data_IF_765264344209
#
_entry.id   IF_765264344209
#
_cell.length_a   1.000
_cell.length_b   1.000
_cell.length_c   1.000
_cell.angle_alpha   90.00
_cell.angle_beta   90.00
_cell.angle_gamma   90.00
#
_symmetry.space_group_name_H-M   'P 1'
#
loop_
_entity.id
_entity.type
_entity.pdbx_description
1 polymer ?
#
# COMPACT_ATOMS: atom_id res chain seq x y z
N UNK A 1 -7.64 3.44 -10.51
CA UNK A 1 -7.39 1.72 -9.60
C UNK A 1 -7.08 1.38 -8.58
N UNK A 2 -7.60 0.45 -7.94
CA UNK A 2 -6.91 -0.58 -6.85
C UNK A 2 -6.09 -0.90 -7.01
N UNK A 3 -4.86 -0.43 -6.41
CA UNK A 3 -3.57 -0.87 -6.15
C UNK A 3 -3.46 -1.74 -4.67
N UNK A 4 -2.61 -2.89 -4.55
CA UNK A 4 -2.08 -3.46 -2.93
C UNK A 4 -0.85 -3.65 -3.58
N UNK A 5 0.18 -3.18 -2.64
CA UNK A 5 1.57 -3.03 -2.78
C UNK A 5 1.71 -3.92 -1.34
N UNK A 6 2.71 -4.64 -1.04
CA UNK A 6 3.02 -5.41 -0.08
C UNK A 6 4.61 -5.22 -0.09
N UNK A 7 4.93 -4.89 0.92
CA UNK A 7 6.12 -3.79 1.44
C UNK A 7 6.17 -2.33 0.90
N UNK A 8 7.01 -1.97 2.06
CA UNK A 8 7.37 -0.04 2.03
C UNK A 8 9.15 0.16 1.82
N UNK A 9 9.59 -0.72 1.11
CA UNK A 9 11.16 -0.36 1.22
C UNK A 9 11.08 0.76 0.15
N UNK A 10 12.35 1.39 -0.48
CA UNK A 10 12.28 2.40 -1.27
C UNK A 10 11.70 1.64 -2.50
N UNK A 11 11.19 0.94 -2.84
CA UNK A 11 10.82 0.35 -4.42
C UNK A 11 9.16 0.57 -4.01
N UNK A 12 8.79 -0.19 -3.12
CA UNK A 12 7.00 -0.05 -2.56
C UNK A 12 6.83 1.45 -2.47
N UNK A 13 7.26 2.10 -1.26
CA UNK A 13 7.29 3.53 -1.39
C UNK A 13 7.45 4.45 -2.59
N UNK A 14 8.37 4.23 -3.06
CA UNK A 14 8.39 5.11 -4.60
C UNK A 14 7.19 4.46 -5.38
N UNK A 15 7.14 3.84 -5.26
CA UNK A 15 5.96 3.29 -6.56
C UNK A 15 4.31 3.55 -5.72
N UNK A 16 4.24 3.13 -4.31
CA UNK A 16 2.73 4.13 -3.82
C UNK A 16 2.28 5.88 -4.33
N UNK A 17 4.04 6.30 -4.06
CA UNK A 17 3.81 7.50 -4.43
C UNK A 17 3.54 7.84 -5.80
N UNK A 18 4.39 7.22 -6.59
CA UNK A 18 4.36 7.59 -8.03
C UNK A 18 2.59 6.95 -8.91
N UNK A 19 2.11 6.20 -7.93
CA UNK A 19 1.08 5.53 -8.19
C UNK A 19 -0.22 6.74 -7.91
N UNK A 20 -0.57 6.94 -6.54
CA UNK A 20 -1.02 7.86 -6.40
C UNK A 20 -0.80 9.25 -6.77
N UNK A 21 -0.21 10.09 -7.47
CA UNK A 21 0.23 11.03 -8.02
C UNK A 21 -0.41 11.28 -9.31
N UNK A 22 -0.51 9.74 -9.91
CA UNK A 22 -1.46 9.56 -11.05
C UNK A 22 -2.97 9.56 -10.36
N UNK A 23 -3.49 9.62 -9.69
CA UNK A 23 -4.72 9.48 -8.80
C UNK A 23 -5.28 8.48 -8.30
N UNK A 24 -4.56 7.60 -8.45
CA UNK A 24 -5.25 6.15 -7.92
C UNK A 24 -5.00 5.85 -6.24
N UNK A 25 -5.73 4.76 -5.92
CA UNK A 25 -5.79 4.23 -4.56
C UNK A 25 -4.89 3.30 -4.48
N UNK A 26 -3.99 2.77 -3.44
CA UNK A 26 -2.75 2.44 -2.98
C UNK A 26 -3.21 2.15 -1.71
N UNK A 27 -3.03 0.80 -1.80
CA UNK A 27 -3.05 -0.11 -0.34
C UNK A 27 -1.70 -0.87 -0.21
N UNK A 28 -0.91 -0.19 0.86
CA UNK A 28 0.68 -0.81 0.91
C UNK A 28 0.27 -1.67 2.34
N UNK A 29 0.95 -2.62 2.69
CA UNK A 29 0.91 -3.56 4.07
C UNK A 29 2.16 -3.88 4.45
N UNK A 30 2.75 -3.59 5.17
CA UNK A 30 3.93 -3.07 5.82
C UNK A 30 4.23 -3.92 7.15
N UNK A 31 5.36 -5.11 7.08
CA UNK A 31 5.77 -5.18 8.48
C UNK A 31 6.48 -4.59 10.08
N UNK A 32 7.50 -4.17 9.31
CA UNK A 32 8.00 -2.96 10.19
C UNK A 32 7.28 -1.61 10.08
N UNK A 33 7.20 -1.54 11.66
CA UNK A 33 6.38 -0.31 12.25
C UNK A 33 6.93 0.86 11.94
N UNK A 34 8.12 1.20 11.40
CA UNK A 34 8.85 2.46 11.69
C UNK A 34 8.63 3.04 9.92
N UNK A 35 8.81 2.07 9.39
CA UNK A 35 8.74 2.11 7.45
C UNK A 35 7.10 2.31 7.54
N UNK A 36 6.18 1.69 8.13
CA UNK A 36 4.69 1.53 7.70
C UNK A 36 4.08 3.29 8.35
N UNK A 37 4.65 3.54 9.91
CA UNK A 37 4.57 4.63 10.10
C UNK A 37 5.18 5.85 9.62
N UNK A 38 6.17 5.88 8.96
CA UNK A 38 6.94 7.09 7.55
C UNK A 38 5.93 7.81 6.59
N UNK A 39 5.20 6.51 6.18
CA UNK A 39 3.89 6.74 5.03
C UNK A 39 3.26 7.78 5.16
N UNK A 40 2.72 8.85 4.55
CA UNK A 40 1.78 9.35 4.31
C UNK A 40 0.47 8.44 4.48
N UNK A 41 -0.46 9.04 5.23
CA UNK A 41 -1.89 8.45 4.87
C UNK A 41 -3.20 9.25 4.54
N UNK A 42 -3.92 8.50 3.69
CA UNK A 42 -5.08 9.39 3.04
C UNK A 42 -4.99 10.06 1.62
N UNK A 43 -5.58 10.93 1.81
CA UNK A 43 -5.39 11.73 0.23
C UNK A 43 -4.09 12.01 0.20
N UNK A 44 -3.03 11.70 -0.52
CA UNK A 44 -1.54 12.00 -1.65
C UNK A 44 -1.60 12.53 -2.86
N UNK A 45 -1.66 13.65 -2.87
CA UNK A 45 -1.68 14.83 -4.14
C UNK A 45 -3.50 14.22 -5.14
N UNK A 46 -3.43 13.61 -5.92
CA UNK A 46 -4.63 12.88 -6.81
C UNK A 46 -4.74 11.90 -6.30
N UNK A 47 -4.41 10.83 -5.57
CA UNK A 47 -4.44 9.70 -4.98
C UNK A 47 -4.96 9.56 -3.90
N UNK A 48 -4.84 8.30 -3.29
CA UNK A 48 -5.34 8.35 -1.77
C UNK A 48 -4.68 6.92 -0.92
N UNK A 49 -3.70 6.88 -0.08
CA UNK A 49 -2.78 5.67 0.46
C UNK A 49 -3.23 5.49 1.75
N UNK A 50 -3.26 4.04 1.84
CA UNK A 50 -3.70 3.36 2.74
C UNK A 50 -2.56 2.50 3.08
N UNK A 51 -2.50 2.45 4.70
CA UNK A 51 -1.22 1.85 5.08
C UNK A 51 -1.79 1.12 5.94
N UNK A 52 -1.33 -0.53 6.18
CA UNK A 52 -1.56 -1.58 6.88
C UNK A 52 -0.07 -1.85 7.81
N UNK A 53 -0.20 -1.73 8.81
CA UNK A 53 0.77 -2.27 9.39
C UNK A 53 0.13 -3.82 9.77
N UNK A 54 1.28 -4.92 9.10
CA UNK A 54 0.59 -6.24 8.94
C UNK A 54 2.23 -7.04 8.65
N UNK A 55 2.39 -8.62 8.70
CA UNK A 55 2.70 -9.42 7.70
C UNK A 55 2.02 -9.88 6.88
N UNK A 56 2.74 -8.79 5.53
CA UNK A 56 1.83 -9.23 4.24
C UNK A 56 1.93 -10.75 4.07
N UNK A 57 2.65 -11.77 4.51
CA UNK A 57 2.71 -12.84 3.83
C UNK A 57 0.93 -13.46 4.60
N UNK A 58 0.59 -12.83 5.35
CA UNK A 58 -0.74 -13.70 5.90
C UNK A 58 -1.94 -13.06 5.40
N UNK A 59 -3.02 -14.35 5.44
CA UNK A 59 -4.16 -14.25 5.20
C UNK A 59 -5.12 -13.26 5.35
N UNK A 60 -4.94 -13.12 6.70
CA UNK A 60 -5.74 -11.77 7.50
C UNK A 60 -4.90 -10.50 7.22
N UNK A 61 -3.69 -10.17 6.54
CA UNK A 61 -3.31 -8.90 5.92
C UNK A 61 -3.86 -8.75 4.74
N UNK A 62 -3.81 -9.88 3.75
CA UNK A 62 -4.92 -9.65 2.72
C UNK A 62 -6.20 -9.14 2.18
N UNK A 63 -6.88 -9.50 3.28
CA UNK A 63 -8.26 -9.36 3.67
C UNK A 63 -8.55 -8.12 4.31
N UNK A 64 -7.79 -7.82 5.05
CA UNK A 64 -7.68 -5.92 6.08
C UNK A 64 -7.37 -5.30 4.90
N UNK A 65 -6.53 -5.37 3.78
CA UNK A 65 -6.70 -4.70 2.13
C UNK A 65 -7.18 -4.88 1.11
N UNK A 66 -8.35 -5.75 1.67
CA UNK A 66 -9.49 -5.96 0.20
C UNK A 66 -8.66 -6.09 -0.70
N UNK A 67 -8.20 -7.60 -0.34
CA UNK A 67 -7.39 -8.15 -1.99
C UNK A 67 -8.60 -8.80 -2.79
N UNK A 68 -9.65 -8.93 -2.58
CA UNK A 68 -10.22 -9.33 -2.98
C UNK A 68 -11.05 -8.12 -4.19
N UNK A 69 -10.87 -7.20 -3.80
CA UNK A 69 -11.20 -5.63 -4.66
C UNK A 69 -10.05 -4.98 -5.38
N UNK A 70 -9.00 -5.48 -5.65
CA UNK A 70 -8.06 -5.30 -5.74
C UNK A 70 -7.47 -5.33 -7.32
N UNK A 71 -7.21 -4.59 -8.39
CA UNK A 71 -7.23 -5.18 -9.56
C UNK A 71 -5.37 -5.00 -9.92
N UNK A 72 -4.34 -4.62 -9.28
CA UNK A 72 -3.06 -4.95 -9.27
C UNK A 72 -2.86 -5.65 -7.89
N UNK A 73 -1.51 -6.85 -7.77
CA UNK A 73 -0.83 -6.95 -6.55
C UNK A 73 0.38 -7.09 -6.84
N UNK A 74 1.09 -6.03 -6.34
CA UNK A 74 2.47 -5.92 -6.22
C UNK A 74 3.14 -6.33 -4.85
N UNK A 75 4.55 -7.51 -5.30
CA UNK A 75 5.26 -7.72 -3.84
C UNK A 75 6.64 -6.88 -4.41
N UNK A 76 7.16 -5.77 -3.49
CA UNK A 76 8.16 -5.30 -3.69
C UNK A 76 9.67 -5.26 -2.34
#
# INVERSE_FOLDING_TARGET
>A
MNIIIVGAGNIGSLLAQTICNLGHKVTIIEKNFEAASSLPRGRVNSGVLKVIHSDGSTASAMIEADVANAEVFIVA
#
